data_IF_511405669813
#
_entry.id   IF_511405669813
#
_cell.length_a   1.000
_cell.length_b   1.000
_cell.length_c   1.000
_cell.angle_alpha   90.00
_cell.angle_beta   90.00
_cell.angle_gamma   90.00
#
_symmetry.space_group_name_H-M   'P 1'
#
loop_
_entity.id
_entity.type
_entity.pdbx_description
1 polymer ?
#
# COMPACT_ATOMS: atom_id res chain seq x y z
N UNK A 1 -23.06 12.00 31.09
CA UNK A 1 -24.02 11.33 29.66
C UNK A 1 -24.83 12.51 28.90
N UNK A 2 -24.91 13.03 28.38
CA UNK A 2 -25.85 14.29 27.79
C UNK A 2 -27.08 13.53 27.16
N UNK A 3 -28.31 13.42 27.29
CA UNK A 3 -28.88 12.38 26.85
C UNK A 3 -29.43 12.67 25.16
N UNK A 4 -28.99 14.16 25.02
CA UNK A 4 -29.31 14.80 23.43
C UNK A 4 -28.26 14.80 22.48
N UNK A 5 -27.02 13.62 22.94
CA UNK A 5 -26.16 13.59 21.87
C UNK A 5 -26.14 13.39 20.70
N UNK A 6 -27.02 12.56 20.53
CA UNK A 6 -27.42 11.86 19.75
C UNK A 6 -29.21 12.28 19.03
N UNK A 7 -29.46 12.72 18.18
CA UNK A 7 -31.31 12.83 18.12
C UNK A 7 -31.42 12.33 16.50
N UNK A 8 -32.52 11.81 16.56
CA UNK A 8 -33.96 11.70 15.16
C UNK A 8 -34.12 13.11 14.60
N UNK A 9 -34.62 12.87 13.43
CA UNK A 9 -35.34 14.11 13.14
C UNK A 9 -36.09 13.51 11.69
N UNK A 10 -37.00 13.07 11.76
CA UNK A 10 -37.77 12.60 11.23
C UNK A 10 -38.96 13.61 10.57
N UNK A 11 -39.84 13.36 9.53
CA UNK A 11 -40.77 14.55 9.00
C UNK A 11 -42.07 14.43 10.16
N UNK A 12 -42.20 13.51 11.11
CA UNK A 12 -43.31 12.89 12.21
C UNK A 12 -42.69 13.53 13.33
N UNK A 13 -41.50 13.77 13.55
CA UNK A 13 -40.93 14.44 14.98
C UNK A 13 -41.01 15.73 15.15
N UNK A 14 -42.07 16.53 14.36
CA UNK A 14 -42.84 17.96 14.77
C UNK A 14 -41.88 18.64 14.98
N UNK A 15 -42.54 19.36 16.23
CA UNK A 15 -41.70 20.96 16.35
C UNK A 15 -40.76 20.32 17.36
N UNK A 16 -40.59 19.21 17.64
CA UNK A 16 -39.47 18.78 18.94
C UNK A 16 -38.35 18.37 18.09
N UNK A 17 -38.57 18.12 16.74
CA UNK A 17 -37.39 17.30 15.50
C UNK A 17 -36.89 19.07 15.20
N UNK A 18 -37.78 19.81 14.64
CA UNK A 18 -37.41 21.15 14.13
C UNK A 18 -36.44 22.20 15.18
N UNK A 19 -36.67 21.99 16.53
CA UNK A 19 -35.68 22.49 17.51
C UNK A 19 -34.68 21.32 17.93
N UNK A 20 -34.62 20.57 17.68
CA UNK A 20 -32.88 19.52 17.13
C UNK A 20 -32.22 19.89 15.78
N UNK A 21 -33.09 19.90 14.91
CA UNK A 21 -32.44 20.45 13.64
C UNK A 21 -31.83 22.00 13.53
N UNK A 22 -32.36 22.95 14.64
CA UNK A 22 -32.29 24.26 14.94
C UNK A 22 -30.94 24.04 15.46
N UNK A 23 -30.93 23.52 16.78
CA UNK A 23 -29.46 23.31 17.30
C UNK A 23 -28.66 22.90 16.78
N UNK A 24 -28.79 21.77 15.98
CA UNK A 24 -27.86 21.39 15.30
C UNK A 24 -26.74 22.07 14.08
N UNK A 25 -27.38 23.17 13.42
CA UNK A 25 -27.23 23.91 13.20
C UNK A 25 -26.91 25.13 13.73
N UNK A 26 -26.85 25.40 14.74
CA UNK A 26 -26.51 26.37 15.68
C UNK A 26 -24.68 26.06 15.52
N UNK A 27 -23.73 26.66 15.36
CA UNK A 27 -22.65 26.72 15.28
C UNK A 27 -21.74 26.17 17.11
N UNK A 28 -22.61 27.67 17.92
CA UNK A 28 -21.91 27.66 19.35
C UNK A 28 -22.54 26.71 19.77
N UNK A 29 -23.24 25.55 19.43
CA UNK A 29 -23.92 24.63 19.96
C UNK A 29 -23.41 23.15 20.05
N UNK A 30 -22.89 22.73 20.61
CA UNK A 30 -21.79 21.19 20.81
C UNK A 30 -22.97 19.91 20.80
N UNK A 31 -24.21 20.39 21.08
CA UNK A 31 -25.31 19.26 21.26
C UNK A 31 -26.64 19.98 20.76
N UNK A 32 -27.07 18.91 20.07
CA UNK A 32 -27.05 17.16 19.39
C UNK A 32 -25.58 17.59 18.65
N UNK A 33 -24.76 16.45 18.85
CA UNK A 33 -23.53 16.33 17.69
C UNK A 33 -24.06 15.11 16.78
N UNK A 34 -24.98 14.67 16.86
CA UNK A 34 -25.56 12.85 15.90
C UNK A 34 -26.53 13.58 15.72
N UNK A 35 -27.00 13.89 14.46
CA UNK A 35 -28.17 13.73 13.98
C UNK A 35 -28.76 12.56 12.72
N UNK A 36 -29.59 12.01 13.08
CA UNK A 36 -30.05 10.87 12.22
C UNK A 36 -30.99 11.14 11.44
N UNK A 37 -31.42 10.61 10.37
CA UNK A 37 -32.70 11.04 9.12
C UNK A 37 -33.19 9.96 8.22
N UNK A 38 -34.32 9.92 7.81
CA UNK A 38 -34.31 8.87 6.63
C UNK A 38 -34.27 9.56 5.61
N UNK A 39 -35.36 10.63 5.35
CA UNK A 39 -36.08 11.58 4.06
C UNK A 39 -35.77 13.27 4.55
N UNK A 40 -35.99 13.31 5.45
CA UNK A 40 -36.18 14.41 5.71
C UNK A 40 -34.96 15.77 5.31
N UNK A 41 -34.22 15.45 5.61
CA UNK A 41 -33.30 16.18 5.54
C UNK A 41 -33.06 16.24 3.79
N UNK A 42 -33.27 15.58 3.27
CA UNK A 42 -33.06 15.63 1.57
C UNK A 42 -33.15 16.98 1.05
N UNK A 43 -33.90 18.10 1.87
CA UNK A 43 -33.67 19.39 0.93
C UNK A 43 -33.77 20.18 2.43
N UNK A 44 -32.82 21.55 2.47
CA UNK A 44 -32.97 22.49 3.36
C UNK A 44 -32.25 22.65 4.80
N UNK A 45 -31.15 22.48 4.93
CA UNK A 45 -30.86 21.84 5.89
C UNK A 45 -29.36 22.88 5.97
N UNK A 46 -29.20 23.74 6.33
CA UNK A 46 -27.36 24.91 6.28
C UNK A 46 -27.08 24.50 7.59
N UNK A 47 -26.39 23.39 7.95
CA UNK A 47 -25.34 23.11 8.98
C UNK A 47 -23.48 23.13 8.22
N UNK A 48 -22.92 24.45 8.36
CA UNK A 48 -21.84 24.50 7.87
C UNK A 48 -21.03 23.60 8.43
N UNK A 49 -20.66 23.30 9.62
CA UNK A 49 -19.70 22.12 10.70
C UNK A 49 -19.79 21.23 10.41
N UNK A 50 -20.73 20.51 8.89
CA UNK A 50 -21.11 19.21 9.22
C UNK A 50 -19.40 18.43 8.71
N UNK A 51 -18.47 17.04 9.62
CA UNK A 51 -17.54 16.73 9.52
C UNK A 51 -17.47 15.21 8.88
N UNK A 52 -18.84 14.63 9.23
CA UNK A 52 -18.72 13.43 9.14
C UNK A 52 -20.53 13.33 8.41
N UNK A 53 -20.44 12.44 6.86
CA UNK A 53 -21.18 11.71 6.85
C UNK A 53 -21.61 10.44 6.84
N UNK A 54 -22.79 10.08 7.06
CA UNK A 54 -23.00 8.73 7.16
C UNK A 54 -23.79 7.94 6.67
N UNK A 55 -23.72 6.81 5.23
CA UNK A 55 -24.43 6.61 4.33
C UNK A 55 -24.57 5.36 5.03
N UNK A 56 -26.18 4.85 5.71
CA UNK A 56 -26.39 3.57 6.31
C UNK A 56 -27.71 2.96 5.54
N UNK A 57 -28.71 4.16 4.23
CA UNK A 57 -29.08 3.66 3.86
C UNK A 57 -29.08 3.42 2.27
N UNK A 58 -28.93 2.58 1.31
CA UNK A 58 -28.98 2.81 0.08
C UNK A 58 -30.16 3.76 -0.94
N UNK A 59 -28.93 4.84 -1.26
CA UNK A 59 -29.69 6.19 -2.74
C UNK A 59 -29.71 5.52 -4.10
N UNK A 60 -31.06 6.33 -3.71
CA UNK A 60 -31.84 5.63 -5.05
C UNK A 60 -31.43 6.20 -6.77
N UNK A 61 -30.89 7.55 -6.24
CA UNK A 61 -30.55 8.56 -7.38
C UNK A 61 -29.30 9.30 -7.11
N UNK A 62 -28.58 9.34 -8.41
CA UNK A 62 -26.95 10.44 -8.30
C UNK A 62 -27.53 12.00 -8.20
N UNK A 63 -29.10 12.14 -8.53
CA UNK A 63 -29.10 13.69 -6.95
C UNK A 63 -29.48 13.62 -6.05
N UNK A 64 -30.20 12.43 -5.42
CA UNK A 64 -29.98 12.27 -4.11
C UNK A 64 -28.67 12.13 -3.59
N UNK A 65 -27.80 11.53 -3.73
CA UNK A 65 -26.29 11.40 -3.81
C UNK A 65 -25.54 12.68 -3.65
N UNK A 66 -25.81 13.75 -4.67
CA UNK A 66 -24.96 14.65 -4.30
C UNK A 66 -25.52 15.56 -3.54
N UNK A 67 -26.64 15.40 -3.35
CA UNK A 67 -27.51 16.80 -2.39
C UNK A 67 -27.15 16.24 -0.83
N UNK A 68 -26.82 14.71 -0.63
CA UNK A 68 -26.35 14.11 0.90
C UNK A 68 -24.98 14.86 0.68
N UNK A 69 -24.30 14.99 0.08
CA UNK A 69 -22.52 14.79 0.13
C UNK A 69 -22.40 16.50 -0.02
N UNK A 70 -23.14 17.13 -1.08
CA UNK A 70 -22.83 18.57 -0.52
C UNK A 70 -23.59 19.76 0.75
N UNK A 71 -23.90 18.40 1.44
CA UNK A 71 -23.84 19.01 3.13
C UNK A 71 -22.62 19.48 3.57
N UNK A 72 -21.63 18.45 3.18
CA UNK A 72 -20.31 18.40 3.58
C UNK A 72 -19.21 18.92 3.43
N UNK A 73 -19.50 19.45 1.71
CA UNK A 73 -19.00 20.65 1.20
C UNK A 73 -18.77 22.05 1.62
N UNK A 74 -19.72 22.12 2.39
CA UNK A 74 -19.93 23.72 2.86
C UNK A 74 -18.60 24.35 3.67
N UNK A 75 -18.35 25.22 3.44
CA UNK A 75 -16.97 26.04 4.54
C UNK A 75 -17.19 26.13 5.79
N UNK A 76 -16.13 26.32 6.33
CA UNK A 76 -16.37 26.21 8.02
C UNK A 76 -14.78 26.83 8.38
N UNK A 77 -14.57 27.50 9.75
CA UNK A 77 -13.08 27.97 10.31
C UNK A 77 -12.39 26.71 10.85
N UNK A 78 -11.37 26.11 10.18
CA UNK A 78 -10.82 24.89 11.15
C UNK A 78 -11.78 23.84 10.34
N UNK A 79 -11.97 23.69 9.24
CA UNK A 79 -12.70 22.72 8.32
C UNK A 79 -12.13 22.81 7.13
N UNK A 80 -11.02 21.91 6.55
CA UNK A 80 -10.61 21.33 5.59
C UNK A 80 -10.61 20.57 4.81
N UNK A 81 -11.41 19.55 5.59
CA UNK A 81 -12.16 18.36 4.76
C UNK A 81 -13.36 17.97 5.43
N UNK A 82 -14.11 17.11 4.95
CA UNK A 82 -14.98 16.37 6.14
C UNK A 82 -14.87 14.87 5.15
N UNK A 83 -15.38 13.55 6.22
CA UNK A 83 -15.47 11.93 5.81
C UNK A 83 -16.68 11.90 5.59
N UNK A 84 -16.55 11.06 4.49
CA UNK A 84 -18.03 10.24 4.25
C UNK A 84 -17.58 8.64 4.55
N UNK A 85 -18.52 7.98 5.38
CA UNK A 85 -18.54 6.97 5.67
C UNK A 85 -19.57 6.08 4.68
N UNK A 86 -19.36 4.90 4.04
CA UNK A 86 -20.35 4.70 3.11
C UNK A 86 -19.93 3.18 3.55
N UNK A 87 -21.29 2.57 4.34
CA UNK A 87 -21.59 1.32 4.70
C UNK A 87 -22.57 0.51 3.54
N UNK A 88 -23.14 1.18 2.67
CA UNK A 88 -24.11 1.19 1.54
C UNK A 88 -23.65 0.61 0.55
N UNK A 89 -22.55 1.22 0.00
CA UNK A 89 -21.61 1.03 -0.93
C UNK A 89 -21.96 2.03 -2.84
N UNK A 90 -22.64 3.08 -1.95
CA UNK A 90 -23.38 3.98 -3.25
C UNK A 90 -22.22 4.78 -3.51
N UNK A 91 -21.07 4.65 -3.39
CA UNK A 91 -20.10 5.64 -3.85
C UNK A 91 -19.84 4.34 -5.78
N UNK A 92 -20.12 3.33 -5.73
CA UNK A 92 -19.48 3.23 -6.67
C UNK A 92 -20.65 3.05 -7.91
N UNK A 93 -22.16 3.42 -7.54
CA UNK A 93 -22.68 3.78 -8.60
C UNK A 93 -23.23 5.14 -9.14
N UNK A 94 -21.94 6.14 -8.28
CA UNK A 94 -22.51 7.45 -8.21
C UNK A 94 -21.31 8.42 -8.53
N UNK A 95 -20.26 7.60 -8.44
CA UNK A 95 -18.95 8.57 -9.13
C UNK A 95 -19.16 9.16 -10.18
N UNK A 96 -18.96 10.61 -10.22
CA UNK A 96 -18.93 11.36 -11.34
C UNK A 96 -17.86 12.18 -11.58
N UNK A 97 -16.92 11.87 -12.30
CA UNK A 97 -15.31 12.80 -12.13
C UNK A 97 -15.72 13.82 -12.88
N UNK A 98 -16.79 14.46 -13.50
CA UNK A 98 -17.20 15.89 -14.05
C UNK A 98 -17.45 17.01 -12.94
N UNK A 99 -18.20 15.87 -11.44
CA UNK A 99 -18.52 16.89 -10.57
C UNK A 99 -18.09 16.76 -8.99
N UNK A 100 -17.77 15.74 -8.88
CA UNK A 100 -16.49 15.19 -7.49
C UNK A 100 -15.23 15.38 -7.38
N UNK A 101 -14.63 15.98 -8.65
CA UNK A 101 -13.45 15.91 -9.00
C UNK A 101 -12.53 14.77 -8.48
N UNK A 102 -11.16 15.25 -8.38
CA UNK A 102 -10.09 13.78 -8.32
C UNK A 102 -10.85 13.02 -6.76
N UNK A 103 -10.46 11.63 -6.81
CA UNK A 103 -10.59 10.87 -5.66
C UNK A 103 -9.92 10.95 -4.82
N UNK A 104 -9.78 11.38 -3.34
CA UNK A 104 -9.23 11.26 -2.87
C UNK A 104 -9.12 9.64 -1.66
N UNK A 105 -8.66 8.55 -2.66
CA UNK A 105 -9.11 7.51 -2.22
C UNK A 105 -8.28 6.70 -1.09
N UNK A 106 -9.38 6.72 0.48
CA UNK A 106 -8.77 5.95 1.51
C UNK A 106 -9.84 4.60 1.29
N UNK A 107 -9.54 3.68 0.61
CA UNK A 107 -9.62 2.46 1.39
C UNK A 107 -11.44 1.47 0.63
N UNK A 108 -11.31 0.90 -0.46
CA UNK A 108 -12.52 0.02 -0.67
C UNK A 108 -11.81 -1.49 -1.41
N UNK A 109 -12.35 -2.49 0.04
CA UNK A 109 -12.57 -3.88 -0.46
C UNK A 109 -14.01 -4.06 -0.67
N UNK A 110 -14.11 -4.32 -1.99
CA UNK A 110 -15.58 -5.43 -2.67
C UNK A 110 -15.90 -6.59 -3.11
N UNK A 111 -15.76 -7.75 -2.11
CA UNK A 111 -16.83 -8.81 -2.49
C UNK A 111 -17.41 -9.47 -3.93
N UNK A 112 -17.36 -10.85 -3.67
CA UNK A 112 -18.36 -11.45 -5.00
C UNK A 112 -17.80 -12.81 -4.45
N UNK A 113 -18.81 -14.16 -4.04
CA UNK A 113 -20.44 -14.18 -3.72
C UNK A 113 -20.48 -15.66 -2.80
N UNK A 114 -22.00 -16.26 -2.64
CA UNK A 114 -23.06 -15.88 -3.23
C UNK A 114 -23.93 -16.11 -1.80
N UNK A 115 -25.25 -15.74 -1.50
CA UNK A 115 -26.27 -15.73 -1.03
C UNK A 115 -27.06 -17.41 -1.14
N UNK A 116 -27.26 -17.71 -0.24
CA UNK A 116 -28.69 -18.53 0.21
C UNK A 116 -29.35 -18.46 1.36
N UNK A 117 -30.57 -18.60 1.10
CA UNK A 117 -31.62 -18.17 2.15
C UNK A 117 -31.74 -19.73 2.75
N UNK A 118 -32.55 -19.06 4.12
CA UNK A 118 -33.00 -20.02 5.20
C UNK A 118 -32.24 -20.21 6.08
N UNK A 119 -32.30 -20.30 7.75
CA UNK A 119 -33.45 -20.15 8.44
C UNK A 119 -33.74 -19.88 9.53
N UNK A 120 -34.74 -18.79 10.44
CA UNK A 120 -34.54 -18.67 11.40
C UNK A 120 -34.75 -19.60 12.84
N UNK A 121 -34.20 -19.59 13.75
CA UNK A 121 -34.47 -20.21 15.01
C UNK A 121 -33.81 -19.41 15.81
N UNK A 122 -34.86 -18.99 17.00
CA UNK A 122 -34.57 -18.49 18.35
C UNK A 122 -33.49 -18.93 18.97
N UNK A 123 -33.09 -18.29 20.13
CA UNK A 123 -32.03 -18.58 20.94
C UNK A 123 -31.34 -17.83 22.14
N UNK A 124 -31.43 -16.41 22.73
CA UNK A 124 -31.00 -15.49 24.10
C UNK A 124 -29.65 -17.05 24.23
N UNK A 125 -28.81 -16.21 24.71
CA UNK A 125 -28.07 -16.38 25.79
C UNK A 125 -26.35 -15.68 25.28
N UNK A 126 -26.15 -14.84 26.47
CA UNK A 126 -24.55 -13.90 26.21
C UNK A 126 -23.63 -14.64 26.12
N UNK A 127 -22.48 -14.22 25.08
CA UNK A 127 -21.24 -14.78 24.91
C UNK A 127 -20.50 -13.97 23.76
N UNK A 128 -19.44 -13.40 24.21
CA UNK A 128 -18.40 -12.24 23.42
C UNK A 128 -18.33 -13.06 22.06
N UNK A 129 -18.55 -12.47 20.54
CA UNK A 129 -18.43 -13.11 19.32
C UNK A 129 -16.46 -13.98 19.77
N UNK A 130 -16.61 -15.06 18.99
CA UNK A 130 -15.49 -15.04 18.43
C UNK A 130 -14.50 -14.44 17.19
N UNK A 131 -13.29 -13.78 17.68
CA UNK A 131 -12.60 -13.36 16.92
C UNK A 131 -12.60 -14.46 15.77
N UNK A 132 -13.02 -13.90 14.39
CA UNK A 132 -13.09 -14.87 13.36
C UNK A 132 -11.09 -14.92 12.79
N UNK A 133 -10.59 -15.67 12.32
CA UNK A 133 -9.70 -15.51 11.66
C UNK A 133 -9.84 -14.85 10.26
N UNK A 134 -8.35 -14.44 10.65
CA UNK A 134 -8.39 -13.39 8.87
C UNK A 134 -8.50 -14.08 7.78
N UNK A 135 -9.74 -14.14 6.98
CA UNK A 135 -10.21 -14.21 5.74
C UNK A 135 -8.73 -14.51 4.77
N UNK A 136 -8.81 -15.58 4.29
CA UNK A 136 -8.04 -16.36 3.64
C UNK A 136 -7.66 -15.34 2.12
N UNK A 137 -6.76 -14.70 2.10
CA UNK A 137 -6.75 -13.94 0.90
C UNK A 137 -6.82 -14.45 -0.66
N UNK A 138 -8.07 -13.87 -1.28
CA UNK A 138 -8.66 -14.97 -2.26
C UNK A 138 -6.90 -14.76 -3.22
N UNK A 139 -5.88 -15.76 -3.79
CA UNK A 139 -4.64 -15.34 -4.77
C UNK A 139 -5.55 -15.56 -6.12
N UNK A 140 -5.17 -15.23 -7.47
CA UNK A 140 -5.84 -15.10 -8.97
C UNK A 140 -4.37 -15.15 -9.76
N UNK A 141 -4.55 -16.41 -10.44
CA UNK A 141 -3.54 -16.84 -11.35
C UNK A 141 -3.45 -15.82 -12.94
N UNK A 142 -2.67 -15.32 -13.08
CA UNK A 142 -3.01 -14.38 -14.55
C UNK A 142 -1.33 -15.38 -15.35
N UNK A 143 -2.21 -15.63 -16.56
CA UNK A 143 -1.04 -15.85 -17.37
C UNK A 143 -0.48 -14.85 -18.42
N UNK A 144 0.95 -14.78 -18.47
CA UNK A 144 1.69 -13.61 -19.31
C UNK A 144 1.61 -14.08 -20.18
N UNK A 145 2.15 -13.31 -21.54
CA UNK A 145 2.19 -13.53 -22.71
C UNK A 145 3.38 -14.37 -23.44
N UNK A 146 4.00 -14.95 -22.44
CA UNK A 146 5.15 -16.77 -22.04
C UNK A 146 4.29 -18.06 -21.82
N UNK A 147 2.96 -17.04 -21.56
CA UNK A 147 2.35 -18.67 -20.80
C UNK A 147 2.58 -19.14 -19.76
N UNK A 148 3.00 -18.61 -19.24
CA UNK A 148 4.33 -18.74 -17.81
C UNK A 148 2.65 -18.35 -16.26
N UNK A 149 2.24 -18.61 -16.05
CA UNK A 149 1.40 -18.34 -14.71
C UNK A 149 1.86 -17.29 -13.42
N UNK A 150 1.45 -16.41 -13.40
CA UNK A 150 2.16 -15.50 -11.55
C UNK A 150 1.01 -15.48 -10.57
N UNK A 151 1.05 -15.75 -9.77
CA UNK A 151 -0.11 -16.09 -8.91
C UNK A 151 0.17 -14.49 -7.89
N UNK A 152 -1.54 -13.63 -7.83
CA UNK A 152 -1.02 -12.32 -7.72
C UNK A 152 -2.64 -12.33 -6.55
N UNK A 153 -2.33 -11.74 -5.67
CA UNK A 153 -3.39 -12.12 -4.29
C UNK A 153 -4.26 -10.75 -4.83
N UNK A 154 -5.54 -11.33 -5.37
CA UNK A 154 -6.63 -10.54 -5.26
C UNK A 154 -7.63 -10.16 -4.16
N UNK A 155 -7.05 -8.82 -3.54
CA UNK A 155 -8.17 -8.18 -2.81
C UNK A 155 -7.22 -7.11 -2.11
N UNK A 156 -7.51 -5.56 -2.29
CA UNK A 156 -8.01 -4.72 -2.22
C UNK A 156 -6.63 -3.19 -2.30
N UNK A 157 -7.16 -2.42 -2.62
CA UNK A 157 -6.37 -0.88 -2.71
C UNK A 157 -5.46 0.11 -3.51
N UNK A 158 -4.65 -1.12 -4.14
CA UNK A 158 -3.53 -0.97 -5.03
C UNK A 158 -3.96 -0.09 -6.23
N UNK A 159 -4.19 1.33 -5.77
CA UNK A 159 -4.46 2.10 -7.74
C UNK A 159 -3.08 1.94 -8.21
N UNK A 160 -3.21 1.32 -9.38
CA UNK A 160 -1.68 1.58 -10.24
C UNK A 160 -2.38 2.46 -11.17
N UNK A 161 -1.52 3.13 -11.93
CA UNK A 161 -1.54 4.45 -13.11
C UNK A 161 -0.21 3.76 -14.03
N UNK A 162 -1.64 3.99 -15.03
CA UNK A 162 -0.75 3.97 -16.48
C UNK A 162 0.70 5.21 -16.40
N UNK A 163 1.38 5.14 -17.45
CA UNK A 163 2.36 6.30 -17.63
C UNK A 163 1.50 7.43 -18.41
N UNK A 164 0.35 7.29 -18.67
CA UNK A 164 -0.28 8.52 -19.48
C UNK A 164 -1.28 9.36 -18.18
N UNK A 165 -1.34 8.37 -16.46
CA UNK A 165 -2.34 9.13 -16.10
C UNK A 165 -3.55 8.58 -15.65
N UNK A 166 -3.77 7.44 -16.23
CA UNK A 166 -5.01 6.60 -16.27
C UNK A 166 -4.64 5.97 -15.27
N UNK A 167 -5.71 5.24 -14.47
CA UNK A 167 -5.89 4.19 -13.41
C UNK A 167 -5.93 2.80 -14.28
N UNK A 168 -5.40 1.99 -14.21
CA UNK A 168 -5.21 0.49 -14.30
C UNK A 168 -5.33 -0.23 -13.71
N UNK A 169 -5.83 -1.68 -14.00
CA UNK A 169 -6.22 -2.72 -12.88
C UNK A 169 -4.65 -3.16 -12.56
N UNK A 170 -4.48 -3.90 -11.53
CA UNK A 170 -3.12 -4.87 -11.47
C UNK A 170 -2.30 -5.92 -12.48
N UNK A 171 -3.68 -6.45 -13.04
CA UNK A 171 -3.42 -7.26 -14.18
C UNK A 171 -3.30 -6.86 -15.36
N UNK A 172 -3.26 -5.82 -15.96
CA UNK A 172 -2.78 -5.13 -17.11
C UNK A 172 -1.85 -4.11 -16.66
N UNK A 173 -1.37 -3.37 -15.25
CA UNK A 173 0.11 -2.93 -15.09
C UNK A 173 0.98 -3.94 -15.29
N UNK A 174 0.89 -4.98 -14.80
CA UNK A 174 1.45 -6.16 -14.77
C UNK A 174 1.98 -6.90 -16.41
N UNK A 175 0.94 -6.56 -17.09
CA UNK A 175 0.97 -7.16 -18.74
C UNK A 175 1.67 -5.86 -19.57
N UNK A 176 1.77 -4.48 -19.05
CA UNK A 176 2.32 -3.36 -19.83
C UNK A 176 4.21 -3.43 -18.96
N UNK A 177 3.87 -3.82 -17.42
CA UNK A 177 5.41 -3.75 -17.30
C UNK A 177 6.37 -4.88 -18.24
N UNK A 178 5.35 -5.97 -17.77
CA UNK A 178 6.23 -7.27 -18.84
C UNK A 178 6.64 -6.81 -20.15
N UNK A 179 5.96 -6.12 -20.96
CA UNK A 179 5.96 -6.17 -22.06
C UNK A 179 6.88 -4.37 -22.42
N UNK A 180 7.41 -3.95 -21.31
CA UNK A 180 8.42 -3.13 -21.32
C UNK A 180 9.96 -3.67 -20.81
N UNK A 181 9.86 -5.04 -19.86
CA UNK A 181 11.53 -5.12 -19.54
C UNK A 181 12.46 -5.92 -20.33
N UNK A 182 11.79 -6.87 -20.97
CA UNK A 182 12.49 -7.07 -22.36
C UNK A 182 13.59 -5.78 -23.33
N UNK A 183 13.21 -4.75 -22.78
CA UNK A 183 13.88 -3.37 -23.81
C UNK A 183 15.00 -3.75 -23.06
N UNK A 184 14.98 -3.49 -21.37
CA UNK A 184 15.81 -2.68 -20.12
C UNK A 184 16.89 -4.07 -19.68
N UNK A 185 16.11 -5.43 -20.15
CA UNK A 185 17.08 -6.59 -19.78
C UNK A 185 17.10 -7.70 -20.93
N UNK A 186 17.59 -8.57 -21.13
CA UNK A 186 17.12 -9.66 -21.95
C UNK A 186 17.39 -11.23 -21.17
N UNK A 187 18.21 -11.14 -20.00
CA UNK A 187 17.63 -12.31 -19.21
C UNK A 187 18.27 -12.29 -17.53
N UNK A 188 17.86 -13.09 -16.64
CA UNK A 188 17.71 -13.32 -15.51
C UNK A 188 19.17 -12.53 -14.60
N UNK A 189 20.31 -13.51 -15.77
CA UNK A 189 22.09 -13.14 -15.70
C UNK A 189 22.38 -11.63 -15.84
N UNK A 190 21.73 -11.27 -17.09
CA UNK A 190 21.86 -9.84 -17.47
C UNK A 190 21.02 -8.92 -16.24
N UNK A 191 20.15 -9.24 -15.60
CA UNK A 191 19.22 -8.20 -14.76
C UNK A 191 20.19 -8.20 -13.46
N UNK A 192 20.96 -9.27 -12.75
CA UNK A 192 21.81 -9.66 -11.69
C UNK A 192 22.91 -8.61 -11.98
N UNK A 193 23.89 -9.03 -13.74
CA UNK A 193 24.46 -8.45 -13.47
C UNK A 193 24.25 -6.65 -13.43
N UNK A 194 23.57 -5.87 -14.03
CA UNK A 194 22.99 -4.73 -13.36
C UNK A 194 22.93 -4.27 -11.85
N UNK A 195 22.05 -5.62 -11.50
CA UNK A 195 21.55 -5.28 -9.83
C UNK A 195 22.68 -5.41 -9.01
N UNK A 196 23.56 -6.21 -9.39
CA UNK A 196 24.47 -6.18 -8.02
C UNK A 196 25.73 -5.36 -8.19
N UNK A 197 25.65 -4.69 -8.91
CA UNK A 197 26.52 -3.15 -8.87
C UNK A 197 25.91 -1.87 -8.45
N UNK A 198 25.59 -0.62 -7.15
CA UNK A 198 24.86 -0.09 -6.48
C UNK A 198 24.58 1.03 -7.67
N UNK A 199 25.91 1.69 -8.56
CA UNK A 199 25.84 2.52 -9.40
C UNK A 199 24.61 2.41 -11.25
N UNK A 200 24.90 1.09 -11.47
CA UNK A 200 24.02 0.63 -12.43
C UNK A 200 22.55 0.01 -12.17
N UNK A 201 22.53 -0.19 -10.83
CA UNK A 201 21.52 -0.27 -10.00
C UNK A 201 20.26 0.62 -10.10
N UNK A 202 21.36 1.95 -9.43
CA UNK A 202 20.30 3.37 -9.72
C UNK A 202 20.22 3.82 -11.04
N UNK A 203 21.06 3.78 -12.00
CA UNK A 203 20.91 4.37 -12.93
C UNK A 203 19.69 3.12 -13.73
N UNK A 204 19.48 1.98 -14.03
CA UNK A 204 18.58 1.10 -13.91
C UNK A 204 17.44 1.43 -12.85
N UNK A 205 16.60 1.66 -11.96
CA UNK A 205 15.94 2.24 -11.31
C UNK A 205 14.79 3.58 -11.64
N UNK A 206 16.26 4.42 -12.43
CA UNK A 206 15.93 5.49 -13.07
C UNK A 206 15.61 5.27 -14.43
N UNK A 207 15.76 4.50 -15.10
CA UNK A 207 15.12 3.98 -16.49
C UNK A 207 13.94 3.67 -16.26
N UNK A 208 13.41 2.50 -15.15
CA UNK A 208 11.85 2.32 -15.16
C UNK A 208 11.46 3.01 -14.46
N UNK A 209 11.93 3.85 -13.42
CA UNK A 209 11.08 5.48 -13.29
C UNK A 209 10.39 6.02 -14.42
N UNK A 210 11.20 6.40 -15.00
CA UNK A 210 11.17 7.14 -16.79
C UNK A 210 10.00 6.31 -17.38
N UNK A 211 10.01 5.09 -17.17
CA UNK A 211 9.34 4.79 -17.82
C UNK A 211 7.48 4.56 -17.52
N UNK A 212 7.17 5.25 -15.70
CA UNK A 212 6.22 5.18 -15.32
C UNK A 212 6.03 4.14 -14.63
N UNK A 213 7.38 3.11 -14.12
CA UNK A 213 7.47 2.15 -12.89
C UNK A 213 8.18 2.60 -11.60
N UNK A 214 8.01 4.01 -11.35
CA UNK A 214 8.56 4.22 -10.20
C UNK A 214 8.83 3.11 -9.07
N UNK A 215 9.24 4.30 -8.22
CA UNK A 215 9.98 2.80 -6.84
C UNK A 215 8.52 2.73 -6.11
N UNK A 216 7.33 3.42 -6.08
CA UNK A 216 6.47 3.35 -5.54
C UNK A 216 5.51 2.69 -6.14
N UNK A 217 5.61 2.39 -7.44
CA UNK A 217 4.34 1.20 -8.32
C UNK A 217 5.14 0.10 -8.24
N UNK A 218 6.80 -0.11 -7.99
CA UNK A 218 7.25 -1.56 -7.79
C UNK A 218 7.03 -1.78 -6.08
N UNK A 219 6.87 -0.93 -5.50
CA UNK A 219 6.87 -1.14 -3.91
C UNK A 219 5.11 -2.39 -3.49
N UNK A 220 4.51 -1.02 -4.38
CA UNK A 220 2.64 -1.65 -4.34
C UNK A 220 2.17 -2.80 -5.30
N UNK A 221 3.23 -3.10 -5.79
CA UNK A 221 3.55 -4.07 -6.74
C UNK A 221 3.70 -6.00 -5.63
N UNK A 222 4.40 -5.61 -5.01
CA UNK A 222 5.42 -6.22 -4.17
C UNK A 222 3.89 -6.40 -3.08
N UNK A 223 3.06 -5.70 -2.82
CA UNK A 223 2.48 -6.69 -1.77
C UNK A 223 1.16 -7.22 -2.67
N UNK A 224 0.68 -6.68 -4.12
CA UNK A 224 0.03 -7.73 -5.09
C UNK A 224 0.52 -8.99 -5.07
N UNK A 225 2.04 -8.98 -4.99
CA UNK A 225 2.81 -10.37 -5.12
C UNK A 225 2.48 -10.94 -4.12
N UNK A 226 2.60 -10.82 -2.77
CA UNK A 226 2.95 -11.00 -1.56
C UNK A 226 4.43 -11.71 -1.03
N UNK A 227 5.10 -10.14 -1.75
CA UNK A 227 6.56 -10.11 -1.70
C UNK A 227 7.09 -8.74 -1.16
N UNK A 228 6.46 -8.39 0.03
CA UNK A 228 6.99 -7.16 0.46
C UNK A 228 8.37 -7.20 1.17
N UNK A 229 8.66 -8.96 1.87
CA UNK A 229 9.39 -9.29 2.30
C UNK A 229 10.89 -9.41 1.00
N UNK A 230 10.49 -9.51 0.17
CA UNK A 230 11.65 -9.39 -0.93
C UNK A 230 11.99 -8.28 -1.60
N UNK A 231 13.41 -8.65 -2.26
CA UNK A 231 14.08 -7.37 -2.69
C UNK A 231 13.11 -6.85 -4.10
N UNK A 232 12.77 -5.63 -4.46
CA UNK A 232 12.67 -5.23 -5.96
C UNK A 232 13.12 -6.10 -7.01
N UNK A 233 14.83 -6.50 -7.09
CA UNK A 233 15.21 -7.61 -7.72
C UNK A 233 14.65 -8.53 -8.02
N UNK A 234 13.24 -9.78 -7.12
CA UNK A 234 13.20 -10.60 -6.73
C UNK A 234 11.64 -10.31 -7.70
N UNK A 235 11.04 -9.30 -7.24
CA UNK A 235 9.86 -8.77 -7.92
C UNK A 235 9.90 -8.89 -9.59
N UNK A 236 11.08 -8.14 -9.89
CA UNK A 236 11.49 -8.09 -11.20
C UNK A 236 11.49 -9.58 -12.15
N UNK A 237 12.47 -10.07 -11.40
CA UNK A 237 12.48 -11.76 -11.94
C UNK A 237 11.25 -12.34 -12.18
N UNK A 238 10.56 -12.35 -10.84
CA UNK A 238 9.15 -12.87 -11.02
C UNK A 238 8.64 -12.51 -12.13
N UNK A 239 8.07 -11.44 -12.28
CA UNK A 239 7.55 -10.90 -13.42
C UNK A 239 8.24 -11.53 -14.96
N UNK A 240 9.60 -11.01 -15.29
CA UNK A 240 10.23 -11.33 -16.34
C UNK A 240 10.26 -12.95 -16.70
N UNK A 241 10.67 -13.94 -15.51
CA UNK A 241 11.10 -15.04 -16.16
C UNK A 241 10.43 -16.12 -15.41
N UNK A 242 9.38 -15.80 -14.21
CA UNK A 242 8.26 -16.33 -13.08
C UNK A 242 10.00 -17.42 -12.49
N UNK A 243 10.96 -16.87 -11.83
CA UNK A 243 11.55 -17.03 -10.61
C UNK A 243 10.57 -16.57 -9.23
N UNK A 244 10.14 -17.39 -8.34
CA UNK A 244 10.10 -17.74 -7.01
C UNK A 244 10.70 -16.30 -6.32
N UNK A 245 9.90 -15.31 -5.67
CA UNK A 245 10.85 -14.34 -4.95
C UNK A 245 11.03 -14.89 -3.86
N UNK A 246 12.43 -14.65 -3.22
CA UNK A 246 12.90 -15.15 -2.04
C UNK A 246 13.08 -13.58 -0.81
N UNK A 247 12.70 -13.91 -0.02
CA UNK A 247 13.06 -12.92 1.34
C UNK A 247 14.34 -11.94 1.35
N UNK A 248 14.51 -10.84 1.82
CA UNK A 248 15.51 -10.65 2.10
C UNK A 248 16.61 -11.20 2.57
N UNK A 249 16.09 -11.49 4.16
CA UNK A 249 16.47 -13.01 4.99
C UNK A 249 17.28 -13.77 4.69
N UNK A 250 16.13 -14.39 3.50
CA UNK A 250 16.70 -15.93 2.81
C UNK A 250 18.22 -15.33 2.05
N UNK A 251 18.09 -14.28 1.37
CA UNK A 251 18.92 -14.04 0.34
C UNK A 251 20.44 -14.19 0.95
N UNK A 252 20.02 -12.98 2.23
CA UNK A 252 21.55 -12.70 3.01
C UNK A 252 22.18 -13.91 3.65
N UNK A 253 21.13 -14.85 4.19
CA UNK A 253 21.25 -16.14 4.16
C UNK A 253 22.26 -17.18 3.65
N UNK A 254 21.88 -17.37 2.43
CA UNK A 254 22.01 -18.14 1.54
C UNK A 254 23.33 -17.34 0.72
N UNK A 255 23.62 -16.21 1.15
CA UNK A 255 24.91 -15.53 0.67
C UNK A 255 25.79 -15.45 1.34
N UNK A 256 25.57 -15.43 2.47
CA UNK A 256 26.60 -14.60 3.80
C UNK A 256 27.86 -15.53 3.47
N UNK A 257 27.94 -16.78 3.38
CA UNK A 257 29.13 -17.60 3.17
C UNK A 257 30.46 -16.94 2.33
N UNK A 258 30.04 -16.76 1.09
CA UNK A 258 30.40 -15.86 0.12
C UNK A 258 30.47 -14.12 0.08
N UNK A 259 29.69 -13.64 0.92
CA UNK A 259 30.14 -12.31 1.36
C UNK A 259 30.78 -12.10 2.27
N UNK A 260 31.16 -12.93 3.58
CA UNK A 260 32.29 -12.99 4.60
C UNK A 260 33.55 -13.34 3.95
N UNK A 261 33.33 -13.93 3.15
CA UNK A 261 34.82 -14.32 2.42
C UNK A 261 36.09 -13.38 1.93
N UNK A 262 37.01 -13.97 2.63
CA UNK A 262 38.21 -12.55 2.59
C UNK A 262 37.81 -11.52 3.23
N UNK A 263 36.81 -11.19 4.21
CA UNK A 263 36.68 -10.02 5.00
C UNK A 263 37.41 -10.34 6.54
N UNK A 264 38.15 -9.27 7.31
CA UNK A 264 38.85 -9.62 8.40
C UNK A 264 36.93 -9.13 9.30
N UNK A 265 37.31 -9.23 10.99
CA UNK A 265 36.53 -9.05 11.56
C UNK A 265 35.35 -7.90 11.56
N UNK A 266 36.79 -6.53 11.13
CA UNK A 266 36.22 -5.32 11.45
C UNK A 266 35.22 -5.42 10.37
N UNK A 267 35.60 -5.37 8.74
CA UNK A 267 35.15 -5.72 7.98
C UNK A 267 33.62 -6.45 7.70
N UNK A 268 33.61 -7.23 8.50
CA UNK A 268 32.07 -8.23 8.77
C UNK A 268 31.41 -7.80 9.65
N UNK A 269 32.27 -7.17 10.98
CA UNK A 269 30.79 -6.61 11.77
C UNK A 269 29.97 -5.24 11.10
N UNK A 270 31.28 -4.56 10.09
CA UNK A 270 30.89 -3.44 9.31
C UNK A 270 29.47 -3.96 8.26
N UNK A 271 29.84 -5.29 7.48
CA UNK A 271 29.10 -5.82 6.47
C UNK A 271 27.65 -6.10 6.90
N UNK A 272 27.92 -6.83 8.02
CA UNK A 272 26.61 -7.43 8.51
C UNK A 272 25.01 -6.95 9.26
N UNK A 273 26.12 -5.43 9.68
CA UNK A 273 25.56 -4.17 9.96
C UNK A 273 24.43 -3.97 8.71
N UNK A 274 25.17 -3.69 7.48
CA UNK A 274 24.60 -2.82 6.49
C UNK A 274 23.65 -4.34 5.71
N UNK A 275 23.46 -5.32 6.32
CA UNK A 275 22.78 -6.68 5.88
C UNK A 275 21.58 -6.39 6.77
N UNK A 276 21.74 -6.31 8.06
CA UNK A 276 20.80 -5.92 8.72
C UNK A 276 19.95 -4.94 8.70
N UNK A 277 20.58 -3.88 7.76
CA UNK A 277 19.57 -2.66 7.73
C UNK A 277 19.05 -2.85 6.33
N UNK A 278 19.65 -3.37 5.15
CA UNK A 278 18.70 -4.13 3.99
C UNK A 278 17.76 -4.75 4.23
N UNK A 279 18.11 -5.72 5.14
CA UNK A 279 17.17 -6.93 5.64
C UNK A 279 15.52 -6.12 6.62
N UNK A 280 15.89 -4.82 6.89
CA UNK A 280 14.65 -4.27 7.64
C UNK A 280 14.08 -3.48 6.87
N UNK A 281 15.08 -2.71 5.87
CA UNK A 281 14.16 -1.29 5.18
C UNK A 281 14.51 -1.36 4.00
N UNK A 282 15.34 -2.52 3.11
CA UNK A 282 15.25 -2.74 1.84
C UNK A 282 16.42 -2.07 0.75
N UNK A 283 16.38 -2.14 -0.61
CA UNK A 283 17.72 -2.37 -1.21
C UNK A 283 18.09 -0.67 -1.55
N UNK A 284 17.80 0.04 -0.66
CA UNK A 284 17.82 1.64 -0.89
C UNK A 284 19.17 1.70 0.39
N UNK A 285 19.26 1.02 1.03
CA UNK A 285 20.06 0.96 2.11
C UNK A 285 21.54 0.42 1.88
N UNK A 286 21.28 -0.05 0.00
CA UNK A 286 22.55 -0.40 -0.68
C UNK A 286 23.08 0.55 -1.45
N UNK A 287 22.21 1.45 -1.57
CA UNK A 287 22.68 2.63 -2.41
C UNK A 287 24.16 3.45 -1.94
N UNK A 288 25.18 4.05 -2.58
CA UNK A 288 26.35 4.37 -2.79
C UNK A 288 26.05 5.22 -1.74
N UNK A 289 24.74 6.44 -1.98
CA UNK A 289 24.98 7.82 -1.18
C UNK A 289 24.21 7.38 0.23
N UNK A 290 24.07 6.06 0.64
CA UNK A 290 24.08 5.74 2.11
C UNK A 290 25.35 5.43 2.98
N UNK A 291 26.01 5.34 2.09
CA UNK A 291 27.50 4.65 2.73
C UNK A 291 28.02 5.64 3.83
N UNK A 292 28.07 7.17 3.38
CA UNK A 292 28.23 8.49 4.45
C UNK A 292 27.35 8.17 5.72
N UNK A 293 26.54 7.49 5.77
CA UNK A 293 24.88 7.69 6.66
C UNK A 293 25.26 6.39 7.26
N UNK A 294 25.29 5.23 6.62
CA UNK A 294 25.60 4.17 7.15
C UNK A 294 27.03 4.11 8.29
N UNK A 295 27.88 4.43 7.81
CA UNK A 295 29.64 4.53 8.60
C UNK A 295 29.20 5.64 9.95
N UNK A 296 28.35 6.71 9.40
CA UNK A 296 28.29 7.91 10.60
C UNK A 296 27.68 7.12 12.17
N UNK A 297 25.77 5.77 11.46
CA UNK A 297 25.29 5.54 12.29
C UNK A 297 26.01 4.37 13.33
N UNK A 298 26.67 3.95 12.65
CA UNK A 298 27.69 2.41 13.33
C UNK A 298 28.87 2.95 13.83
N UNK A 299 29.23 4.27 13.63
CA UNK A 299 30.82 4.45 14.51
C UNK A 299 30.54 5.95 14.67
N UNK A 300 29.68 6.78 14.56
CA UNK A 300 29.44 7.96 15.20
C UNK A 300 30.62 8.90 13.95
N UNK A 301 31.13 8.83 13.17
CA UNK A 301 31.95 9.55 12.53
C UNK A 301 32.87 9.13 11.47
N UNK A 302 32.58 9.16 10.58
CA UNK A 302 33.36 9.09 9.35
C UNK A 302 34.78 8.81 9.56
N UNK A 303 35.79 9.55 10.30
CA UNK A 303 36.90 9.60 10.80
C UNK A 303 37.24 7.99 11.40
N UNK A 304 35.98 7.91 12.58
CA UNK A 304 36.28 6.67 13.30
C UNK A 304 36.15 5.10 12.62
N UNK A 305 35.31 5.33 11.32
CA UNK A 305 35.01 4.40 10.64
C UNK A 305 36.49 4.01 9.55
N UNK A 306 37.35 5.19 9.23
CA UNK A 306 38.15 4.81 8.74
C UNK A 306 39.59 4.65 9.48
N UNK A 307 39.60 4.48 10.72
CA UNK A 307 40.33 3.90 11.84
C UNK A 307 40.65 2.74 11.62
N UNK A 308 39.39 2.02 11.41
CA UNK A 308 39.19 0.91 11.72
C UNK A 308 38.42 -0.38 10.80
N UNK A 309 38.40 0.61 9.67
CA UNK A 309 37.91 -0.46 8.39
C UNK A 309 39.20 -0.09 7.01
N UNK A 310 39.87 0.93 7.08
CA UNK A 310 40.81 1.59 6.42
C UNK A 310 40.54 3.19 5.51
N UNK A 311 40.92 3.24 4.46
CA UNK A 311 40.65 4.57 3.57
C UNK A 311 39.17 3.87 3.03
N UNK A 312 38.84 5.14 2.66
CA UNK A 312 37.41 5.68 1.77
C UNK A 312 37.46 4.69 0.73
N UNK A 313 38.62 3.94 0.08
CA UNK A 313 38.64 3.60 -1.16
C UNK A 313 37.88 2.01 -0.58
N UNK A 314 38.88 1.71 0.03
CA UNK A 314 38.51 0.04 0.66
C UNK A 314 37.56 0.08 1.48
N UNK A 315 36.76 1.24 2.02
CA UNK A 315 35.39 0.75 2.07
C UNK A 315 34.75 0.63 1.52
N UNK A 316 34.43 1.66 -0.05
CA UNK A 316 33.67 1.58 -0.61
C UNK A 316 33.99 0.09 -1.53
N UNK A 317 34.95 -0.29 -1.58
CA UNK A 317 35.40 -1.72 -2.14
C UNK A 317 34.31 -2.53 -1.74
N UNK A 318 34.87 -2.86 -0.56
CA UNK A 318 34.40 -3.90 0.86
C UNK A 318 32.88 -3.26 0.05
N UNK A 319 31.99 -2.15 0.56
CA UNK A 319 30.77 -1.81 0.02
C UNK A 319 30.11 -2.31 -0.94
N UNK A 320 31.03 -2.52 -2.30
CA UNK A 320 30.16 -2.81 -3.83
C UNK A 320 30.61 -4.12 -3.50
N UNK A 321 31.46 -4.92 -2.89
CA UNK A 321 32.41 -6.28 -2.95
C UNK A 321 31.18 -7.13 -2.31
N UNK A 322 31.09 -6.78 -0.96
CA UNK A 322 29.77 -7.79 -0.81
C UNK A 322 28.61 -7.86 -1.57
N UNK A 323 28.19 -6.48 -1.60
CA UNK A 323 26.58 -6.83 -2.66
C UNK A 323 26.87 -7.66 -4.03
N UNK A 324 28.05 -7.81 -4.59
CA UNK A 324 27.89 -8.68 -5.88
C UNK A 324 27.63 -10.24 -5.73
N UNK A 325 28.26 -10.21 -4.61
CA UNK A 325 27.83 -11.73 -3.43
C UNK A 325 26.57 -12.00 -3.29
N UNK A 326 26.22 -10.63 -2.90
CA UNK A 326 24.93 -11.13 -2.27
C UNK A 326 23.69 -10.92 -3.25
N UNK A 327 24.00 -10.82 -4.29
CA UNK A 327 23.11 -11.39 -5.66
C UNK A 327 23.80 -12.26 -6.69
N UNK A 328 25.35 -13.23 -6.48
CA UNK A 328 25.54 -14.45 -6.81
C UNK A 328 24.72 -15.22 -7.11
N UNK A 329 24.37 -16.32 -7.93
CA UNK A 329 24.42 -17.66 -8.35
C UNK A 329 24.38 -18.43 -7.18
N UNK A 330 23.77 -18.81 -6.47
CA UNK A 330 24.14 -20.04 -5.45
C UNK A 330 23.94 -20.88 -5.77
N UNK A 331 24.51 -22.09 -6.51
CA UNK A 331 24.14 -23.65 -6.46
C UNK A 331 24.16 -24.21 -5.12
N UNK A 332 23.19 -24.11 -5.01
CA UNK A 332 22.18 -25.01 -3.78
C UNK A 332 20.45 -25.52 -3.97
N UNK A 333 21.02 -26.76 -4.43
CA UNK A 333 19.35 -27.55 -4.56
C UNK A 333 18.10 -26.86 -5.68
N UNK A 334 18.29 -27.29 -6.64
CA UNK A 334 17.28 -27.79 -7.37
C UNK A 334 17.57 -29.15 -7.08
N UNK A 335 17.07 -29.45 -6.22
CA UNK A 335 17.02 -31.54 -6.17
C UNK A 335 16.36 -31.70 -5.09
N UNK A 336 15.05 -30.96 -4.71
CA UNK A 336 13.79 -31.84 -3.83
C UNK A 336 12.58 -31.55 -4.97
N UNK A 337 12.32 -32.95 -5.59
CA UNK A 337 11.12 -33.72 -6.24
C UNK A 337 10.08 -32.30 -6.69
#
# INVERSE_FOLDING_TARGET
KNPHYCVRVTANDGARGDQFLRDFQDNEKTIPTILTTSQKLSTGVDARNIRYIVLMRPVNSMIEFKQIIGRGTRLFDGKEFFTILDFVNAYKHFNDPEWDGEPIDETSEKTDGPLVPESINDGEKGGCPPVDPPEKRKKIKIKLRDGKEREIQHMISTSFWSADGKPISSEEFLQNLYGKLPALFKSEAELRQIWSNPTTRKAFLQRIAELGYGKEELENLQRVIDAEESDLFDVLAYIAFAIQPITRSERVNESQSEILKGLNDKEIEFVEFVLSKYVESGVDELDEEKLPKLLNLKYHAIADAQEKLGDVVKIRTVFFGFQKALYSKHKNLTSKL
#
